data_IF_786737021022
#
_entry.id   IF_786737021022
#
_cell.length_a   1.000
_cell.length_b   1.000
_cell.length_c   1.000
_cell.angle_alpha   90.00
_cell.angle_beta   90.00
_cell.angle_gamma   90.00
#
_symmetry.space_group_name_H-M   'P 1'
#
loop_
_entity.id
_entity.type
_entity.pdbx_description
1 polymer ?
#
# COMPACT_ATOMS: atom_id res chain seq x y z
N UNK A 1 8.07 3.90 1.83
CA UNK A 1 6.79 4.17 2.14
C UNK A 1 6.56 5.42 1.28
N UNK A 2 5.20 5.94 0.71
CA UNK A 2 5.03 7.27 0.65
C UNK A 2 5.13 8.27 1.63
N UNK A 3 4.75 7.96 2.95
CA UNK A 3 5.09 8.39 4.51
C UNK A 3 6.67 8.95 4.49
N UNK A 4 7.74 8.60 3.65
CA UNK A 4 9.00 8.75 3.89
C UNK A 4 9.19 10.06 2.67
N UNK A 5 8.73 10.61 1.81
CA UNK A 5 8.60 11.24 1.20
C UNK A 5 8.14 12.53 1.73
N UNK A 6 6.99 12.26 2.45
CA UNK A 6 6.47 13.44 3.49
C UNK A 6 6.96 14.35 4.36
N UNK A 7 7.62 13.02 4.86
CA UNK A 7 8.83 13.84 5.80
C UNK A 7 9.77 14.15 4.89
N UNK A 8 10.33 13.98 3.81
CA UNK A 8 11.21 14.37 3.25
C UNK A 8 10.65 15.95 2.94
N UNK A 9 9.44 16.19 2.24
CA UNK A 9 8.77 17.90 2.15
C UNK A 9 8.04 18.31 3.66
N UNK A 10 8.62 18.19 4.65
CA UNK A 10 8.27 18.84 6.24
C UNK A 10 6.94 18.76 6.06
N UNK A 11 5.83 18.01 5.57
CA UNK A 11 4.43 17.90 5.90
C UNK A 11 4.09 17.09 6.86
N UNK A 12 3.24 17.55 8.12
CA UNK A 12 2.55 17.04 9.20
C UNK A 12 2.36 15.73 8.78
N UNK A 13 1.61 14.50 9.30
CA UNK A 13 1.13 13.34 8.91
C UNK A 13 -0.19 13.55 9.28
N UNK A 14 -1.39 13.20 8.73
CA UNK A 14 -2.64 12.99 9.22
C UNK A 14 -2.79 11.64 8.38
N UNK A 15 -2.12 10.42 8.16
CA UNK A 15 -2.30 9.54 8.29
C UNK A 15 -1.26 8.97 6.89
N UNK A 16 -1.62 7.45 6.67
CA UNK A 16 -0.55 6.77 5.98
C UNK A 16 -1.57 6.37 4.95
N UNK A 17 -0.75 7.07 3.57
CA UNK A 17 -0.86 5.66 2.32
C UNK A 17 0.24 4.96 2.02
N UNK A 18 -0.31 3.57 1.57
CA UNK A 18 0.33 2.45 1.37
C UNK A 18 0.12 2.22 -0.49
N UNK A 19 0.95 2.06 -1.30
CA UNK A 19 0.93 1.45 -2.40
C UNK A 19 1.79 0.12 -2.14
N UNK A 20 1.01 -0.90 -2.68
CA UNK A 20 1.47 -2.63 -3.17
C UNK A 20 1.57 -2.96 -4.34
N UNK A 21 2.98 -3.35 -4.68
CA UNK A 21 2.56 -3.78 -5.92
C UNK A 21 3.05 -5.50 -5.87
N UNK A 22 2.14 -5.90 -6.26
CA UNK A 22 2.00 -7.50 -6.61
C UNK A 22 2.62 -7.77 -7.52
N UNK A 23 3.60 -7.52 -8.39
CA UNK A 23 4.78 -7.98 -9.20
C UNK A 23 5.33 -8.74 -8.72
N UNK A 24 6.01 -8.26 -7.05
CA UNK A 24 7.25 -8.63 -6.70
C UNK A 24 6.51 -9.75 -6.34
N UNK A 25 5.41 -9.97 -5.67
CA UNK A 25 4.36 -11.34 -5.38
C UNK A 25 4.71 -12.68 -5.91
N UNK A 26 6.01 -13.43 -5.55
CA UNK A 26 6.32 -14.69 -6.25
C UNK A 26 5.49 -15.66 -5.43
N UNK A 27 5.65 -17.10 -6.13
CA UNK A 27 4.69 -18.00 -5.36
C UNK A 27 5.39 -18.74 -3.98
N UNK A 28 6.36 -18.21 -3.53
CA UNK A 28 6.86 -18.56 -2.74
C UNK A 28 6.39 -17.87 -1.37
N UNK A 29 5.56 -16.47 -1.75
CA UNK A 29 5.00 -15.85 -0.65
C UNK A 29 3.21 -16.44 -0.57
N UNK A 30 2.49 -17.46 -1.66
CA UNK A 30 1.10 -17.66 -1.86
C UNK A 30 1.05 -18.99 -0.73
N UNK A 31 1.81 -19.56 -0.46
CA UNK A 31 1.86 -20.68 0.39
C UNK A 31 1.43 -20.10 1.85
N UNK A 32 2.11 -19.04 2.25
CA UNK A 32 1.89 -18.42 3.51
C UNK A 32 1.14 -17.28 3.95
N UNK A 33 0.27 -16.70 2.67
CA UNK A 33 -0.85 -15.92 2.61
C UNK A 33 -2.02 -16.54 2.41
N UNK A 34 -2.39 -17.16 3.82
CA UNK A 34 -3.53 -18.05 3.93
C UNK A 34 -4.55 -16.65 4.77
N UNK A 35 -5.97 -17.40 4.33
CA UNK A 35 -6.72 -16.62 5.15
C UNK A 35 -6.29 -16.05 6.91
N UNK A 36 -5.90 -17.23 7.36
CA UNK A 36 -5.64 -16.67 9.00
C UNK A 36 -4.73 -15.85 9.04
N UNK A 37 -3.63 -15.38 8.00
CA UNK A 37 -2.59 -14.12 7.62
C UNK A 37 -3.31 -13.07 7.67
N UNK A 38 -4.24 -13.59 6.39
CA UNK A 38 -5.16 -11.85 6.06
C UNK A 38 -6.05 -11.16 7.19
N UNK A 39 -6.85 -12.50 8.31
CA UNK A 39 -7.50 -11.97 9.60
C UNK A 39 -6.84 -11.58 10.64
N UNK A 40 -5.65 -11.56 10.80
CA UNK A 40 -4.66 -11.27 11.23
C UNK A 40 -4.14 -9.98 11.61
N UNK A 41 -3.92 -9.78 9.73
CA UNK A 41 -3.64 -8.44 9.14
C UNK A 41 -4.36 -7.85 9.76
N UNK A 42 -5.55 -7.55 9.30
CA UNK A 42 -7.01 -6.86 9.38
C UNK A 42 -7.19 -6.63 10.97
N UNK A 43 -6.94 -7.24 11.56
CA UNK A 43 -6.65 -7.12 13.09
C UNK A 43 -5.63 -5.64 13.95
N UNK A 44 -4.69 -6.44 13.00
CA UNK A 44 -3.30 -5.51 13.15
C UNK A 44 -4.22 -4.52 12.79
N UNK A 45 -4.45 -3.78 11.47
CA UNK A 45 -4.82 -2.63 11.26
C UNK A 45 -6.25 -1.87 11.83
N UNK A 46 -6.51 -2.61 13.00
CA UNK A 46 -7.59 -1.71 14.16
C UNK A 46 -6.59 -1.23 15.13
N UNK A 47 -5.50 -1.70 15.59
CA UNK A 47 -4.61 -1.50 16.80
C UNK A 47 -3.41 -0.51 16.05
N UNK A 48 -3.37 -0.68 14.90
CA UNK A 48 -2.18 0.52 14.81
C UNK A 48 -2.48 1.65 15.21
N UNK A 49 -1.22 2.98 15.31
CA UNK A 49 -1.38 4.22 16.47
C UNK A 49 -1.44 4.93 14.71
N UNK A 50 -1.67 4.37 13.78
CA UNK A 50 -1.30 5.16 12.33
C UNK A 50 -2.77 5.70 11.59
N UNK A 51 -3.57 6.46 11.33
CA UNK A 51 -4.65 6.34 10.75
C UNK A 51 -4.34 5.98 9.07
N UNK A 52 -4.50 4.53 8.73
CA UNK A 52 -4.18 4.16 7.15
C UNK A 52 -5.20 5.06 6.59
N UNK A 53 -4.67 5.55 5.26
CA UNK A 53 -5.80 6.81 4.56
C UNK A 53 -6.34 6.13 3.49
N UNK A 54 -5.27 5.74 2.70
CA UNK A 54 -5.44 5.00 1.42
C UNK A 54 -4.23 3.58 1.22
N UNK A 55 -4.75 2.65 0.53
CA UNK A 55 -4.46 1.29 0.27
C UNK A 55 -4.34 1.16 -0.75
N UNK A 56 -3.50 1.07 -1.81
CA UNK A 56 -3.33 1.27 -3.25
C UNK A 56 -2.81 -0.33 -3.09
N UNK A 57 -3.48 -1.18 -4.11
CA UNK A 57 -2.89 -2.63 -4.48
C UNK A 57 -2.66 -2.49 -5.94
N UNK A 58 -1.90 -2.16 -6.53
CA UNK A 58 -1.58 -2.65 -8.05
C UNK A 58 -1.52 -3.94 -8.58
N UNK A 59 -1.24 -4.23 -9.69
CA UNK A 59 -0.41 -5.98 -10.46
C UNK A 59 -1.24 -6.97 -9.76
N UNK A 60 -2.80 -6.68 -8.91
CA UNK A 60 -3.36 -7.53 -8.51
C UNK A 60 -3.82 -8.91 -9.21
N UNK A 61 -3.72 -9.97 -8.71
CA UNK A 61 -3.91 -11.42 -9.19
C UNK A 61 -5.48 -11.43 -8.84
N UNK A 62 -6.32 -12.54 -9.48
CA UNK A 62 -7.71 -12.67 -9.40
C UNK A 62 -7.49 -13.69 -7.94
N UNK A 63 -6.63 -14.23 -7.81
CA UNK A 63 -6.22 -14.82 -6.20
C UNK A 63 -6.32 -13.79 -5.17
N UNK A 64 -5.74 -12.60 -5.07
CA UNK A 64 -5.30 -11.27 -3.59
C UNK A 64 -6.85 -10.87 -4.21
N UNK A 65 -7.99 -10.40 -5.61
CA UNK A 65 -9.44 -10.26 -5.04
C UNK A 65 -9.98 -11.30 -4.55
N UNK A 66 -10.03 -12.45 -4.74
CA UNK A 66 -10.66 -13.28 -4.03
C UNK A 66 -10.69 -13.52 -2.30
N UNK A 67 -9.45 -13.58 -2.15
CA UNK A 67 -8.87 -13.53 -0.64
C UNK A 67 -9.28 -12.23 0.33
N UNK A 68 -8.80 -10.82 -1.02
CA UNK A 68 -9.42 -9.45 -0.17
C UNK A 68 -11.25 -9.70 -0.10
N UNK A 69 -12.28 -10.20 -1.18
CA UNK A 69 -13.48 -10.52 -1.08
C UNK A 69 -14.21 -11.37 0.34
N UNK A 70 -13.15 -12.48 0.82
CA UNK A 70 -13.48 -13.02 1.58
C UNK A 70 -13.21 -12.88 3.75
N UNK A 71 -11.98 -11.27 3.33
CA UNK A 71 -11.35 -10.14 4.64
C UNK A 71 -12.85 -9.20 4.54
N UNK A 72 -13.12 -9.03 3.63
CA UNK A 72 -13.91 -7.48 3.48
C UNK A 72 -14.46 -7.53 4.87
N UNK A 73 -15.50 -8.21 4.97
CA UNK A 73 -16.89 -8.50 5.93
C UNK A 73 -16.11 -8.19 7.52
N UNK A 74 -14.94 -8.51 7.18
CA UNK A 74 -14.63 -7.87 8.96
C UNK A 74 -13.61 -6.89 9.08
N UNK A 75 -13.65 -5.92 8.02
CA UNK A 75 -13.13 -4.63 8.07
C UNK A 75 -14.31 -3.73 8.48
N UNK A 76 -14.02 -2.80 9.22
CA UNK A 76 -14.91 -2.03 9.24
C UNK A 76 -15.02 -0.79 7.90
N UNK A 77 -16.56 -0.29 7.45
CA UNK A 77 -17.03 0.25 6.48
C UNK A 77 -15.73 1.31 5.90
N UNK A 78 -15.10 2.23 7.39
CA UNK A 78 -14.46 3.39 7.02
C UNK A 78 -13.05 2.87 6.36
N UNK A 79 -12.48 1.03 6.96
CA UNK A 79 -11.40 0.81 6.26
C UNK A 79 -11.64 0.28 4.98
N UNK A 80 -12.99 -0.32 4.51
CA UNK A 80 -13.21 -1.09 3.47
C UNK A 80 -13.14 -0.39 2.33
N UNK A 81 -13.48 1.08 2.49
CA UNK A 81 -13.63 2.03 1.38
C UNK A 81 -12.02 2.66 1.23
N UNK A 82 -11.24 2.62 1.74
CA UNK A 82 -9.71 2.98 1.86
C UNK A 82 -8.70 1.81 1.15
N UNK A 83 -9.44 0.91 0.47
CA UNK A 83 -8.91 -0.45 -0.36
C UNK A 83 -8.93 -0.25 -2.02
N UNK A 84 -8.17 0.10 -2.42
CA UNK A 84 -8.15 0.12 -3.96
C UNK A 84 -7.57 -1.18 -4.68
N UNK A 85 -8.12 -1.83 -5.31
CA UNK A 85 -7.32 -2.99 -5.82
C UNK A 85 -7.74 -2.82 -7.44
N UNK A 86 -6.26 -3.06 -7.94
CA UNK A 86 -6.61 -2.96 -9.77
C UNK A 86 -5.38 -4.13 -9.99
N UNK A 87 -5.49 -4.80 -11.03
CA UNK A 87 -5.09 -5.72 -12.11
C UNK A 87 -4.27 -4.97 -12.57
N UNK A 88 -4.21 -4.10 -13.25
CA UNK A 88 -3.48 -2.52 -13.86
C UNK A 88 -2.14 -1.99 -12.97
N UNK A 89 -1.16 -1.67 -13.52
CA UNK A 89 -0.01 -1.79 -12.97
C UNK A 89 -0.02 0.29 -12.33
N UNK A 90 1.33 0.76 -12.56
CA UNK A 90 1.63 1.93 -12.00
C UNK A 90 0.89 2.88 -12.43
N UNK A 91 -0.09 2.63 -13.78
CA UNK A 91 -0.85 3.49 -14.62
C UNK A 91 -2.18 3.97 -13.75
N UNK A 92 -2.48 2.84 -12.73
CA UNK A 92 -3.37 3.27 -11.64
C UNK A 92 -3.61 3.97 -10.53
N UNK A 93 -1.70 4.12 -10.32
CA UNK A 93 -1.21 4.98 -9.39
C UNK A 93 -1.73 6.34 -9.42
N UNK A 94 -2.30 7.01 -10.93
CA UNK A 94 -2.27 8.15 -10.90
C UNK A 94 -3.71 8.96 -10.56
N UNK A 95 -4.98 7.51 -10.54
CA UNK A 95 -5.90 7.99 -10.16
C UNK A 95 -6.07 8.46 -8.50
N UNK A 96 -4.69 7.70 -7.86
CA UNK A 96 -4.80 8.44 -6.26
C UNK A 96 -3.63 9.77 -5.86
N UNK A 97 -2.44 9.38 -6.37
CA UNK A 97 -1.34 10.16 -6.67
C UNK A 97 -1.54 11.46 -7.12
N UNK A 98 -1.01 12.42 -6.72
CA UNK A 98 -0.10 13.63 -7.79
C UNK A 98 0.95 13.17 -8.68
N UNK A 99 1.40 13.60 -9.60
CA UNK A 99 2.75 12.94 -10.38
C UNK A 99 4.20 13.21 -9.28
N UNK A 100 4.04 14.46 -8.76
CA UNK A 100 4.86 15.00 -7.68
C UNK A 100 4.81 14.60 -6.46
N UNK A 101 3.76 13.26 -6.26
CA UNK A 101 4.33 12.64 -4.98
C UNK A 101 4.50 11.55 -5.45
N UNK A 102 4.92 10.87 -6.37
CA UNK A 102 5.08 9.71 -6.72
C UNK A 102 6.64 9.86 -7.19
N UNK A 103 7.46 8.67 -6.87
CA UNK A 103 8.76 8.37 -6.98
C UNK A 103 8.66 7.82 -8.73
N UNK A 104 10.26 8.50 -9.22
CA UNK A 104 9.92 8.40 -10.41
C UNK A 104 9.77 6.92 -11.24
N UNK A 105 10.24 5.72 -10.46
CA UNK A 105 9.84 4.18 -10.20
C UNK A 105 8.56 3.74 -10.26
N UNK A 106 7.59 5.06 -9.55
CA UNK A 106 6.23 4.63 -9.70
C UNK A 106 5.20 5.57 -10.89
N UNK A 107 5.98 6.04 -11.24
CA UNK A 107 5.46 6.53 -12.89
C UNK A 107 5.28 8.39 -12.37
N UNK A 108 5.81 8.82 -10.94
CA UNK A 108 5.71 10.26 -10.73
C UNK A 108 7.10 11.01 -11.55
N UNK A 109 6.76 12.12 -11.03
CA UNK A 109 7.97 13.16 -10.87
C UNK A 109 8.58 13.64 -10.27
N UNK A 110 8.82 13.31 -8.86
CA UNK A 110 9.53 13.55 -7.70
C UNK A 110 10.81 12.58 -7.95
N UNK A 111 11.88 13.80 -7.42
CA UNK A 111 13.33 13.58 -8.01
C UNK A 111 13.62 12.16 -7.34
N UNK A 112 13.39 11.40 -6.85
CA UNK A 112 13.66 10.19 -5.57
C UNK A 112 12.88 9.02 -6.01
N UNK A 113 13.86 7.98 -6.20
CA UNK A 113 13.51 6.64 -6.55
C UNK A 113 12.71 6.01 -4.89
N UNK A 114 11.88 4.89 -4.69
CA UNK A 114 12.00 3.70 -4.16
C UNK A 114 12.92 3.15 -2.97
N UNK A 115 13.94 3.24 -3.61
CA UNK A 115 15.19 2.63 -3.31
C UNK A 115 15.73 3.76 -2.29
N UNK A 116 15.83 4.75 -2.80
CA UNK A 116 16.70 5.86 -2.21
C UNK A 116 15.80 6.38 -0.97
N UNK A 117 14.39 6.64 -1.14
CA UNK A 117 13.73 6.92 0.02
C UNK A 117 13.94 5.65 0.81
N UNK A 118 14.03 4.66 0.98
CA UNK A 118 13.98 3.43 1.64
C UNK A 118 15.85 3.18 2.33
N UNK A 119 16.41 3.84 1.43
CA UNK A 119 17.71 4.23 2.15
C UNK A 119 18.07 5.12 2.80
N UNK A 120 17.21 6.24 3.34
CA UNK A 120 17.87 7.64 4.11
C UNK A 120 17.11 7.80 5.02
N UNK A 121 17.00 6.50 6.03
CA UNK A 121 16.20 6.11 6.96
C UNK A 121 17.60 6.45 7.68
N UNK A 122 17.60 6.93 9.10
CA UNK A 122 18.72 6.98 10.25
C UNK A 122 18.60 5.41 10.87
N UNK A 123 19.54 4.78 11.31
CA UNK A 123 19.12 3.39 12.18
C UNK A 123 18.52 3.57 13.21
N UNK A 124 17.23 2.66 13.18
CA UNK A 124 16.47 2.60 14.12
C UNK A 124 16.71 2.00 16.15
#
# INVERSE_FOLDING_TARGET
>A
MISDLWIHKGRLFVGEDAILDMSIYTDRYREKLGIQTLVQWVNTLKVLPTRLNKFVIINSTGFIETMFKLVKPFLAEKLQNRFFIYSRGIEALSEHFSPEDLPKDLGGTCPFTVRELSGKLPPV
#
